data_IF_076392668424
#
_entry.id   IF_076392668424
#
_cell.length_a   1.000
_cell.length_b   1.000
_cell.length_c   1.000
_cell.angle_alpha   90.00
_cell.angle_beta   90.00
_cell.angle_gamma   90.00
#
_symmetry.space_group_name_H-M   'P 1'
#
loop_
_entity.id
_entity.type
_entity.pdbx_description
1 polymer ?
#
# COMPACT_ATOMS: atom_id res chain seq x y z
N UNK A 1 9.58 3.74 -12.23
CA UNK A 1 8.34 3.47 -13.22
C UNK A 1 6.64 3.65 -12.61
N UNK A 2 5.82 4.49 -13.76
CA UNK A 2 5.36 5.18 -13.38
C UNK A 2 4.20 4.02 -13.59
N UNK A 3 3.14 3.89 -12.17
CA UNK A 3 2.20 3.06 -11.37
C UNK A 3 1.21 2.93 -12.65
N UNK A 4 0.72 1.75 -13.14
CA UNK A 4 -0.08 1.38 -14.29
C UNK A 4 -1.18 2.02 -13.83
N UNK A 5 -2.07 2.35 -15.15
CA UNK A 5 -3.85 2.74 -14.85
C UNK A 5 -4.59 1.88 -13.92
N UNK A 6 -4.41 0.86 -14.02
CA UNK A 6 -5.16 -0.29 -13.51
C UNK A 6 -4.46 -0.68 -11.85
N UNK A 7 -3.13 -0.47 -11.69
CA UNK A 7 -3.00 -0.23 -9.78
C UNK A 7 -3.69 0.74 -9.81
N UNK A 8 -3.37 2.30 -10.09
CA UNK A 8 -4.17 3.41 -9.61
C UNK A 8 -5.94 2.98 -9.50
N UNK A 9 -6.64 2.06 -10.43
CA UNK A 9 -8.02 1.95 -10.50
C UNK A 9 -8.22 0.70 -9.47
N UNK A 10 -7.47 0.06 -8.67
CA UNK A 10 -7.54 -1.11 -7.72
C UNK A 10 -7.15 -0.32 -6.36
N UNK A 11 -6.73 0.88 -6.66
CA UNK A 11 -6.13 1.75 -5.22
C UNK A 11 -7.92 2.50 -4.56
N UNK A 12 -8.47 2.54 -5.82
CA UNK A 12 -9.77 3.66 -5.55
C UNK A 12 -10.54 2.48 -4.69
N UNK A 13 -10.51 2.48 -3.74
CA UNK A 13 -11.34 1.72 -2.84
C UNK A 13 -12.73 2.13 -2.00
N UNK A 14 -13.19 1.53 -1.22
CA UNK A 14 -14.45 1.97 -0.76
C UNK A 14 -14.54 2.51 0.35
N UNK A 15 -13.44 2.21 1.55
CA UNK A 15 -13.05 2.91 2.35
C UNK A 15 -11.81 4.25 2.30
N UNK A 16 -12.04 5.82 2.56
CA UNK A 16 -11.21 6.42 2.30
C UNK A 16 -9.88 6.29 2.59
N UNK A 17 -9.96 5.97 4.03
CA UNK A 17 -8.17 5.46 4.89
C UNK A 17 -7.74 4.69 3.55
N UNK A 18 -8.07 3.85 3.03
CA UNK A 18 -7.56 3.06 2.56
C UNK A 18 -7.13 3.79 0.75
N UNK A 19 -7.81 4.07 0.59
CA UNK A 19 -7.53 5.36 -0.82
C UNK A 19 -6.47 6.72 -0.32
N UNK A 20 -6.46 6.60 0.77
CA UNK A 20 -5.19 7.54 1.16
C UNK A 20 -3.87 7.09 1.38
N UNK A 21 -4.29 6.19 2.01
CA UNK A 21 -3.15 5.54 2.60
C UNK A 21 -2.41 5.02 1.26
N UNK A 22 -2.76 4.31 0.29
CA UNK A 22 -2.22 3.77 -1.26
C UNK A 22 -1.92 4.95 -2.01
N UNK A 23 -2.83 6.09 -1.86
CA UNK A 23 -2.97 6.98 -3.08
C UNK A 23 -1.36 7.72 -2.71
N UNK A 24 -1.03 7.87 -1.60
CA UNK A 24 0.01 8.69 -0.92
C UNK A 24 1.07 7.23 -1.03
N UNK A 25 1.30 6.05 -0.55
CA UNK A 25 2.09 5.41 -0.64
C UNK A 25 2.89 5.41 -2.56
N UNK A 26 1.86 5.45 -3.70
CA UNK A 26 1.54 5.21 -4.76
C UNK A 26 2.56 6.48 -5.50
N UNK A 27 2.27 8.14 -4.62
CA UNK A 27 2.71 8.76 -5.23
C UNK A 27 4.67 8.98 -4.35
N UNK A 28 4.60 8.65 -3.60
CA UNK A 28 5.86 8.74 -2.51
C UNK A 28 6.70 7.77 -2.21
N UNK A 29 6.03 6.30 -2.57
CA UNK A 29 6.92 5.24 -2.03
C UNK A 29 6.70 4.19 -3.34
N UNK A 30 6.16 3.89 -4.37
CA UNK A 30 5.76 3.28 -5.42
C UNK A 30 7.30 3.56 -6.32
N UNK A 31 8.00 4.33 -6.79
CA UNK A 31 8.93 4.46 -7.24
C UNK A 31 10.04 3.89 -6.99
N UNK A 32 9.88 4.49 -5.27
CA UNK A 32 11.62 3.64 -4.51
C UNK A 32 11.51 1.98 -4.46
N UNK A 33 9.95 1.51 -4.77
CA UNK A 33 9.60 -0.13 -4.72
C UNK A 33 10.84 -0.92 -5.80
N UNK A 34 11.28 -1.82 -5.77
CA UNK A 34 12.11 -2.62 -6.81
C UNK A 34 10.95 -4.15 -7.18
N UNK A 35 11.15 -4.60 -7.80
CA UNK A 35 10.31 -5.40 -8.82
C UNK A 35 9.68 -6.61 -7.93
N UNK A 36 10.43 -6.74 -7.10
CA UNK A 36 9.81 -7.68 -5.97
C UNK A 36 8.75 -6.78 -5.11
N UNK A 37 9.23 -5.99 -4.34
CA UNK A 37 8.47 -4.80 -3.77
C UNK A 37 6.82 -4.61 -4.36
N UNK A 38 6.85 -4.55 -5.57
CA UNK A 38 6.10 -4.17 -6.88
C UNK A 38 5.21 -5.47 -6.71
N UNK A 39 5.56 -6.56 -7.06
CA UNK A 39 4.98 -7.64 -6.99
C UNK A 39 4.02 -8.01 -5.42
N UNK A 40 4.53 -7.51 -4.44
CA UNK A 40 4.06 -7.81 -3.42
C UNK A 40 2.95 -6.88 -2.77
N UNK A 41 3.33 -5.62 -3.48
CA UNK A 41 1.95 -4.70 -3.53
C UNK A 41 0.72 -4.91 -4.76
N UNK A 42 1.12 -5.56 -5.54
CA UNK A 42 -0.40 -6.40 -6.48
C UNK A 42 -0.68 -7.17 -6.03
N UNK A 43 0.23 -8.10 -4.89
CA UNK A 43 -0.57 -8.85 -4.23
C UNK A 43 -1.41 -8.17 -2.53
N UNK A 44 -0.67 -7.53 -2.25
CA UNK A 44 -1.72 -6.43 -1.40
C UNK A 44 -2.99 -6.06 -2.16
N UNK A 45 -3.03 -5.43 -3.23
CA UNK A 45 -3.89 -4.87 -3.47
C UNK A 45 -4.99 -6.07 -4.08
N UNK A 46 -4.86 -7.41 -3.91
CA UNK A 46 -5.89 -8.54 -3.86
C UNK A 46 -6.25 -8.65 -2.61
N UNK A 47 -6.24 -8.33 -1.47
CA UNK A 47 -7.01 -8.40 -0.52
C UNK A 47 -7.98 -7.30 -0.66
N UNK A 48 -8.73 -8.09 0.35
CA UNK A 48 -10.28 -6.53 0.61
C UNK A 48 -9.67 -6.12 1.54
N UNK A 49 -10.74 -4.76 1.14
CA UNK A 49 -10.52 -3.19 2.22
C UNK A 49 -10.49 -3.53 3.63
N UNK A 50 -10.92 -4.62 4.46
CA UNK A 50 -10.65 -4.34 5.78
C UNK A 50 -9.68 -5.03 6.25
N UNK A 51 -9.17 -6.33 5.78
CA UNK A 51 -8.15 -6.91 5.53
C UNK A 51 -6.39 -5.95 5.72
N UNK A 52 -6.87 -5.27 4.64
CA UNK A 52 -5.73 -4.29 3.63
C UNK A 52 -5.27 -3.12 4.48
N UNK A 53 -6.20 -2.82 5.41
CA UNK A 53 -6.25 -1.64 6.00
C UNK A 53 -5.98 -2.53 7.71
N UNK A 54 -6.66 -3.60 8.10
CA UNK A 54 -6.04 -4.40 9.59
C UNK A 54 -4.14 -4.28 9.07
N UNK A 55 -3.62 -5.15 7.91
CA UNK A 55 -2.33 -5.42 7.61
C UNK A 55 -1.92 -4.33 8.06
N UNK A 56 -2.05 -3.15 7.46
CA UNK A 56 -1.40 -1.71 7.10
C UNK A 56 -1.29 -1.28 8.60
N UNK A 57 -2.32 -1.42 9.42
CA UNK A 57 -2.01 -0.65 10.74
C UNK A 57 -1.59 -1.74 11.79
N UNK A 58 -1.23 -3.07 11.07
CA UNK A 58 -0.39 -3.94 11.83
C UNK A 58 -1.40 -4.64 12.96
N UNK A 59 -2.44 -4.77 12.78
CA UNK A 59 -3.40 -5.36 13.39
C UNK A 59 -4.05 -6.77 12.92
N UNK A 60 -3.42 -7.15 12.08
CA UNK A 60 -3.09 -8.30 10.97
C UNK A 60 -1.76 -9.01 10.93
N UNK A 61 -1.92 -10.40 10.91
CA UNK A 61 0.06 -10.50 10.15
C UNK A 61 -0.50 -11.09 9.17
N UNK A 62 0.33 -10.62 7.97
CA UNK A 62 0.41 -11.42 6.83
C UNK A 62 1.21 -12.40 6.41
N UNK A 63 0.78 -13.60 5.67
CA UNK A 63 2.09 -14.90 5.28
C UNK A 63 2.90 -14.21 4.26
N UNK A 64 3.09 -13.59 3.63
CA UNK A 64 3.59 -12.98 2.78
C UNK A 64 4.81 -11.98 3.18
N UNK A 65 5.85 -12.75 3.52
CA UNK A 65 7.07 -11.46 4.13
C UNK A 65 7.09 -10.18 3.02
N UNK A 66 6.85 -10.70 1.59
CA UNK A 66 7.10 -9.44 0.66
C UNK A 66 6.00 -8.22 1.22
N UNK A 67 4.86 -8.72 1.54
CA UNK A 67 3.67 -7.68 2.03
C UNK A 67 3.92 -7.11 3.44
N UNK A 68 4.85 -8.00 4.25
CA UNK A 68 5.09 -7.62 5.66
C UNK A 68 5.95 -6.67 5.84
N UNK A 69 7.17 -6.62 4.94
CA UNK A 69 8.08 -5.49 4.40
C UNK A 69 7.52 -4.05 3.65
N UNK A 70 6.60 -4.67 3.41
CA UNK A 70 5.81 -3.22 3.02
C UNK A 70 5.10 -2.51 3.59
N UNK A 71 4.45 -2.77 4.35
CA UNK A 71 3.53 -2.39 5.66
C UNK A 71 4.41 -1.60 5.97
N UNK A 72 5.88 -1.18 6.81
CA UNK A 72 6.24 0.02 7.25
C UNK A 72 6.45 0.99 6.29
N UNK A 73 6.51 1.00 5.14
CA UNK A 73 7.07 2.12 4.10
C UNK A 73 5.77 2.73 3.52
N UNK A 74 4.44 1.64 3.41
CA UNK A 74 3.19 2.64 3.48
C UNK A 74 2.80 3.48 4.19
N UNK A 75 3.10 3.04 5.69
CA UNK A 75 2.85 3.73 6.68
C UNK A 75 3.71 5.33 6.62
N UNK A 76 5.26 4.88 6.19
CA UNK A 76 5.94 6.14 6.48
C UNK A 76 5.52 6.90 5.44
N UNK A 77 5.16 6.70 4.26
CA UNK A 77 4.83 7.35 3.03
C UNK A 77 3.33 8.09 3.74
N UNK A 78 2.25 7.39 4.42
CA UNK A 78 1.65 8.02 4.48
C UNK A 78 1.53 9.11 5.99
N UNK A 79 2.68 8.63 6.69
CA UNK A 79 2.66 9.45 7.88
C UNK A 79 3.52 11.00 7.39
N UNK A 80 4.19 11.02 6.15
CA UNK A 80 4.92 11.84 6.06
C UNK A 80 4.39 13.16 5.61
N UNK A 81 2.99 13.33 5.33
CA UNK A 81 2.16 14.20 4.78
C UNK A 81 1.31 15.01 5.88
N UNK A 82 1.15 13.91 7.23
CA UNK A 82 0.49 14.10 8.13
C UNK A 82 0.92 15.23 9.18
N UNK A 83 2.79 15.23 8.75
CA UNK A 83 3.36 16.04 9.54
C UNK A 83 3.73 17.17 8.77
N UNK A 84 2.45 18.30 8.51
CA UNK A 84 2.95 19.50 7.89
C UNK A 84 1.96 20.51 8.26
#
# INVERSE_FOLDING_TARGET
>A
MRPDARTRWRCRRGMLENDLLLGQFLDHGYDQLDQEGRDAFERLLGYPDDVLLQIVLGRQETVDSGIARLVPLIRAAAKACTED
#
